data_IF_861652917597
#
_entry.id   IF_861652917597
#
_cell.length_a   1.000
_cell.length_b   1.000
_cell.length_c   1.000
_cell.angle_alpha   90.00
_cell.angle_beta   90.00
_cell.angle_gamma   90.00
#
_symmetry.space_group_name_H-M   'P 1'
#
loop_
_entity.id
_entity.type
_entity.pdbx_description
1 polymer ?
#
# COMPACT_ATOMS: atom_id res chain seq x y z
N UNK A 1 14.81 -7.01 -22.99
CA UNK A 1 13.41 -7.80 -22.03
C UNK A 1 13.54 -6.42 -21.33
N UNK A 2 12.36 -5.43 -21.55
CA UNK A 2 12.25 -4.22 -20.97
C UNK A 2 11.34 -4.67 -19.48
N UNK A 3 12.38 -4.10 -18.46
CA UNK A 3 11.51 -4.38 -17.43
C UNK A 3 10.91 -3.80 -16.89
N UNK A 4 9.79 -3.24 -17.23
CA UNK A 4 8.14 -2.74 -17.19
C UNK A 4 7.86 -2.47 -15.39
N UNK A 5 8.74 -1.55 -15.14
CA UNK A 5 9.11 -1.51 -13.54
C UNK A 5 7.49 -0.90 -13.17
N UNK A 6 6.51 -1.75 -12.66
CA UNK A 6 5.09 -1.79 -12.04
C UNK A 6 4.80 -1.71 -10.78
N UNK A 7 4.79 -0.63 -10.35
CA UNK A 7 4.92 -0.16 -8.77
C UNK A 7 3.56 -1.05 -8.22
N UNK A 8 2.53 -1.51 -9.28
CA UNK A 8 0.89 -2.30 -8.60
C UNK A 8 1.13 -3.32 -8.04
N UNK A 9 2.45 -4.17 -9.25
CA UNK A 9 2.58 -5.24 -9.01
C UNK A 9 4.09 -5.55 -8.11
N UNK A 10 4.74 -4.67 -7.66
CA UNK A 10 5.82 -4.82 -6.16
C UNK A 10 4.50 -4.92 -5.36
N UNK A 11 3.72 -3.68 -5.18
CA UNK A 11 3.19 -3.78 -3.59
C UNK A 11 2.24 -4.94 -3.36
N UNK A 12 1.11 -5.64 -4.83
CA UNK A 12 0.72 -6.95 -4.72
C UNK A 12 1.81 -8.38 -4.21
N UNK A 13 3.08 -8.41 -4.75
CA UNK A 13 3.63 -9.06 -4.12
C UNK A 13 4.34 -9.05 -2.48
N UNK A 14 4.82 -7.84 -2.37
CA UNK A 14 4.95 -7.91 -1.01
C UNK A 14 3.87 -7.93 -0.24
N UNK A 15 2.78 -7.52 -0.48
CA UNK A 15 1.23 -7.74 0.44
C UNK A 15 1.16 -9.08 0.58
N UNK A 16 1.18 -9.93 -0.31
CA UNK A 16 1.45 -11.30 -0.28
C UNK A 16 2.31 -11.78 0.70
N UNK A 17 3.59 -11.60 0.54
CA UNK A 17 4.49 -12.11 1.08
C UNK A 17 4.08 -11.71 2.87
N UNK A 18 3.76 -10.20 3.28
CA UNK A 18 3.38 -9.77 4.12
C UNK A 18 2.18 -11.15 5.01
N UNK A 19 1.10 -11.26 3.85
CA UNK A 19 -0.37 -12.06 3.84
C UNK A 19 0.11 -13.61 4.44
N UNK A 20 1.29 -14.31 3.87
CA UNK A 20 1.88 -15.23 4.27
C UNK A 20 2.35 -15.08 5.65
N UNK A 21 2.86 -14.38 6.23
CA UNK A 21 3.82 -14.33 6.71
C UNK A 21 2.66 -14.19 8.24
N UNK A 22 1.70 -14.03 8.15
CA UNK A 22 0.46 -13.47 9.17
C UNK A 22 0.26 -14.73 9.44
N UNK A 23 -0.37 -15.58 8.09
CA UNK A 23 -1.05 -17.03 7.90
C UNK A 23 -0.18 -17.90 8.37
N UNK A 24 1.09 -17.82 8.17
CA UNK A 24 2.30 -18.89 9.30
C UNK A 24 2.35 -18.14 10.28
N UNK A 25 1.96 -17.43 11.24
CA UNK A 25 2.19 -16.75 12.55
C UNK A 25 3.70 -16.33 12.56
N UNK A 26 4.21 -16.06 11.33
CA UNK A 26 5.55 -15.30 11.51
C UNK A 26 5.52 -14.14 12.11
N UNK A 27 5.07 -13.39 12.11
CA UNK A 27 4.46 -12.10 12.46
C UNK A 27 2.68 -12.17 12.71
N UNK A 28 3.21 -11.21 14.40
CA UNK A 28 1.76 -10.76 14.80
C UNK A 28 0.77 -9.37 14.00
N UNK A 29 -0.72 -9.68 14.18
CA UNK A 29 -1.35 -8.71 13.42
C UNK A 29 -0.87 -7.65 13.71
N UNK A 30 -0.99 -6.72 14.93
CA UNK A 30 -0.15 -5.49 14.66
C UNK A 30 1.05 -5.27 13.99
N UNK A 31 2.09 -5.89 14.10
CA UNK A 31 3.13 -5.83 12.88
C UNK A 31 3.03 -6.21 11.22
N UNK A 32 2.06 -7.03 11.39
CA UNK A 32 1.87 -6.75 9.69
C UNK A 32 0.70 -5.58 9.32
N UNK A 33 -0.02 -4.87 10.20
CA UNK A 33 -0.38 -3.38 10.14
C UNK A 33 0.32 -2.68 9.84
N UNK A 34 1.66 -2.46 10.78
CA UNK A 34 2.50 -1.55 10.78
C UNK A 34 3.39 -1.55 9.54
N UNK A 35 3.83 -2.90 9.08
CA UNK A 35 4.58 -3.02 8.09
C UNK A 35 3.36 -3.19 6.73
N UNK A 36 2.52 -2.58 6.54
CA UNK A 36 1.43 -2.57 5.74
C UNK A 36 1.57 -0.82 5.12
N UNK A 37 1.36 -0.10 6.59
CA UNK A 37 1.32 1.27 6.69
C UNK A 37 2.24 1.82 5.86
N UNK A 38 4.03 0.69 6.34
CA UNK A 38 5.36 1.56 5.53
C UNK A 38 5.65 1.27 4.26
N UNK A 39 4.68 -0.25 3.55
CA UNK A 39 4.12 -0.66 2.56
C UNK A 39 3.74 0.42 1.45
N UNK A 40 2.32 1.15 1.81
CA UNK A 40 1.85 1.94 0.96
C UNK A 40 2.53 3.45 1.27
N UNK A 41 3.12 3.86 2.14
CA UNK A 41 3.95 5.15 2.05
C UNK A 41 5.08 4.74 1.37
N UNK A 42 5.58 3.68 0.64
CA UNK A 42 6.68 3.17 0.28
C UNK A 42 5.96 3.51 -1.19
N UNK A 43 4.95 2.78 -1.74
CA UNK A 43 4.23 2.89 -3.16
C UNK A 43 3.72 4.54 -3.02
N UNK A 44 3.44 5.00 -2.29
CA UNK A 44 3.18 6.30 -2.79
C UNK A 44 4.20 7.39 -3.07
N UNK A 45 5.46 6.90 -2.34
CA UNK A 45 6.49 7.62 -2.70
C UNK A 45 7.27 6.73 -4.12
N UNK A 46 7.14 6.20 -4.46
CA UNK A 46 7.22 5.27 -5.75
C UNK A 46 6.23 6.03 -6.58
N UNK A 47 5.13 5.38 -6.68
CA UNK A 47 4.28 6.10 -7.48
C UNK A 47 3.70 7.46 -8.02
N UNK A 48 4.58 8.42 -7.21
CA UNK A 48 4.67 10.34 -7.04
C UNK A 48 5.93 10.24 -7.93
N UNK A 49 7.42 9.65 -7.41
CA UNK A 49 7.94 9.74 -8.94
C UNK A 49 7.92 9.20 -10.20
N UNK A 50 7.15 8.22 -10.50
CA UNK A 50 6.90 7.62 -11.66
C UNK A 50 5.63 9.10 -12.54
N UNK A 51 4.79 9.09 -11.64
CA UNK A 51 3.66 10.07 -12.18
C UNK A 51 4.15 11.96 -12.59
N UNK A 52 5.22 12.09 -11.79
CA UNK A 52 6.54 13.26 -11.92
C UNK A 52 4.97 14.57 -11.37
N UNK A 53 4.09 13.97 -10.82
CA UNK A 53 2.75 15.21 -11.11
C UNK A 53 2.10 14.90 -9.48
N UNK A 54 2.48 14.66 -8.33
CA UNK A 54 1.76 13.73 -7.34
C UNK A 54 1.00 15.05 -6.46
N UNK A 55 0.01 15.27 -6.66
CA UNK A 55 -0.73 16.11 -6.19
C UNK A 55 -1.63 15.50 -5.37
N UNK A 56 -0.96 15.30 -3.98
CA UNK A 56 -1.28 14.62 -2.74
C UNK A 56 -3.01 15.52 -3.02
N UNK A 57 -3.98 14.50 -2.37
CA UNK A 57 -5.38 14.46 -2.29
C UNK A 57 -6.20 13.62 -2.81
N UNK A 58 -5.95 12.50 -2.50
CA UNK A 58 -6.97 10.92 -2.38
C UNK A 58 -6.12 9.73 -1.58
N UNK A 59 -5.32 10.15 -0.26
CA UNK A 59 -5.91 9.02 0.44
C UNK A 59 -5.09 9.30 1.91
N UNK A 60 -5.66 10.61 2.54
CA UNK A 60 -5.91 10.71 3.89
C UNK A 60 -7.28 10.08 4.64
N UNK A 61 -7.26 9.42 5.40
CA UNK A 61 -8.79 9.04 5.52
C UNK A 61 -9.76 9.61 6.08
N UNK A 62 -10.68 9.73 5.31
CA UNK A 62 -11.84 9.61 5.50
C UNK A 62 -13.11 8.97 5.62
N UNK A 63 -13.09 7.90 6.31
CA UNK A 63 -14.09 7.07 6.95
C UNK A 63 -15.63 8.09 7.34
N UNK A 64 -16.47 8.19 6.87
CA UNK A 64 -18.12 8.81 7.61
C UNK A 64 -18.28 9.88 6.86
N UNK A 65 -18.90 9.94 5.64
CA UNK A 65 -20.21 10.65 6.30
C UNK A 65 -21.36 9.63 5.10
N UNK A 66 -22.26 8.83 5.37
CA UNK A 66 -23.64 8.43 4.91
C UNK A 66 -24.74 9.44 5.46
N UNK A 67 -24.87 10.42 5.18
CA UNK A 67 -26.32 11.01 5.24
C UNK A 67 -27.17 11.48 4.05
N UNK A 68 -28.19 10.30 3.89
CA UNK A 68 -29.72 11.11 3.23
C UNK A 68 -29.66 12.21 3.37
N UNK A 69 -30.14 13.44 2.79
CA UNK A 69 -31.65 14.15 2.75
C UNK A 69 -32.10 14.67 1.23
#
# INVERSE_FOLDING_TARGET
>A
MTYNFDPDRWYDNELAVLDDQLKTGRISPAAYEAAKDELEGRYDAMVARLDGTYRIGAADGEALHGRRE
#
